data_IF_867036413020
#
_entry.id   IF_867036413020
#
_cell.length_a   1.000
_cell.length_b   1.000
_cell.length_c   1.000
_cell.angle_alpha   90.00
_cell.angle_beta   90.00
_cell.angle_gamma   90.00
#
_symmetry.space_group_name_H-M   'P 1'
#
loop_
_entity.id
_entity.type
_entity.pdbx_description
1 polymer ?
#
# COMPACT_ATOMS: atom_id res chain seq x y z
N UNK A 1 2.68 -10.23 -3.67
CA UNK A 1 2.69 -8.77 -3.77
C UNK A 1 0.94 -7.98 -4.19
N UNK A 2 0.22 -8.99 -4.16
CA UNK A 2 -0.94 -8.81 -4.29
C UNK A 2 -1.71 -8.84 -2.76
N UNK A 3 -2.55 -8.01 -2.43
CA UNK A 3 -3.20 -8.09 -1.19
C UNK A 3 -4.19 -9.06 -1.00
N UNK A 4 -4.95 -9.18 -2.31
CA UNK A 4 -5.80 -10.15 -2.08
C UNK A 4 -5.99 -11.13 -3.56
N UNK A 5 -4.58 -11.56 -3.83
CA UNK A 5 -4.75 -12.36 -5.23
C UNK A 5 -5.12 -13.79 -4.97
N UNK A 6 -4.88 -13.91 -3.60
CA UNK A 6 -5.67 -15.50 -3.49
C UNK A 6 -7.28 -15.70 -3.28
N UNK A 7 -7.81 -14.80 -3.12
CA UNK A 7 -9.36 -14.38 -2.79
C UNK A 7 -10.00 -15.23 -4.08
N UNK A 8 -11.49 -15.09 -4.11
CA UNK A 8 -11.95 -15.64 -4.62
C UNK A 8 -12.79 -14.63 -5.19
N UNK A 9 -12.33 -14.62 -6.74
CA UNK A 9 -12.69 -13.06 -7.15
C UNK A 9 -12.99 -13.67 -8.75
N UNK A 10 -13.48 -12.62 -9.67
CA UNK A 10 -14.02 -12.80 -11.11
C UNK A 10 -12.19 -12.53 -11.74
N UNK A 11 -12.00 -13.19 -12.55
CA UNK A 11 -10.43 -12.63 -13.30
C UNK A 11 -10.47 -11.04 -13.73
N UNK A 12 -11.39 -10.49 -14.13
CA UNK A 12 -11.10 -8.98 -14.61
C UNK A 12 -10.60 -8.39 -13.06
N UNK A 13 -11.38 -8.38 -12.48
CA UNK A 13 -11.09 -8.27 -11.13
C UNK A 13 -9.57 -8.22 -10.39
N UNK A 14 -9.04 -9.53 -10.46
CA UNK A 14 -7.87 -9.89 -10.41
C UNK A 14 -6.88 -9.43 -11.49
N UNK A 15 -7.10 -9.33 -13.28
CA UNK A 15 -6.16 -8.67 -14.21
C UNK A 15 -6.05 -6.99 -13.75
N UNK A 16 -7.01 -6.68 -13.18
CA UNK A 16 -6.90 -4.94 -12.45
C UNK A 16 -5.90 -4.70 -11.34
N UNK A 17 -5.90 -5.68 -10.54
CA UNK A 17 -4.94 -6.00 -9.24
C UNK A 17 -3.41 -5.91 -10.40
N UNK A 18 -3.24 -7.23 -11.16
CA UNK A 18 -2.09 -7.61 -12.11
C UNK A 18 -1.85 -6.35 -12.59
N UNK A 19 -2.95 -5.52 -12.93
CA UNK A 19 -1.87 -3.76 -14.10
C UNK A 19 -1.99 -2.98 -13.44
N UNK A 20 -2.44 -2.72 -11.96
CA UNK A 20 -2.12 -1.68 -10.82
C UNK A 20 -0.56 -2.24 -10.38
N UNK A 21 -0.30 -3.31 -9.93
CA UNK A 21 0.81 -4.02 -9.53
C UNK A 21 2.19 -3.75 -10.79
N UNK A 22 1.93 -4.16 -12.62
CA UNK A 22 2.80 -3.62 -13.07
C UNK A 22 3.05 -1.91 -13.55
N UNK A 23 1.81 -1.59 -13.29
CA UNK A 23 1.81 0.11 -13.11
C UNK A 23 3.05 0.81 -12.06
N UNK A 24 2.68 0.26 -10.71
CA UNK A 24 3.28 0.98 -9.07
C UNK A 24 4.64 0.41 -9.69
N UNK A 25 5.07 -0.69 -9.93
CA UNK A 25 6.61 -1.54 -10.24
C UNK A 25 6.93 -1.54 -11.66
N UNK A 26 6.74 -0.48 -12.70
CA UNK A 26 7.06 -0.14 -13.42
C UNK A 26 8.58 -0.41 -13.99
N UNK A 27 8.96 -0.99 -14.16
CA UNK A 27 10.75 -1.44 -14.25
C UNK A 27 10.95 -1.73 -16.04
N UNK A 28 12.38 -1.08 -16.33
CA UNK A 28 12.98 -1.10 -17.82
C UNK A 28 12.39 -2.63 -18.19
N UNK A 29 12.22 -2.22 -20.02
CA UNK A 29 11.88 -3.91 -20.45
C UNK A 29 13.43 -4.68 -20.25
N UNK A 30 13.96 -3.74 -20.27
CA UNK A 30 15.66 -5.08 -20.47
C UNK A 30 15.87 -5.08 -18.79
N UNK A 31 15.14 -4.87 -17.74
CA UNK A 31 15.53 -5.19 -15.93
C UNK A 31 15.09 -6.47 -15.56
N UNK A 32 15.58 -7.55 -15.55
CA UNK A 32 15.36 -8.71 -15.27
C UNK A 32 14.88 -8.64 -13.65
N UNK A 33 13.38 -9.13 -13.58
CA UNK A 33 12.53 -9.47 -12.44
C UNK A 33 11.60 -10.72 -11.83
N UNK A 34 11.98 -10.80 -11.10
CA UNK A 34 11.86 -12.18 -10.19
C UNK A 34 10.78 -11.86 -8.87
N UNK A 35 9.93 -12.73 -9.01
CA UNK A 35 8.82 -12.94 -7.94
C UNK A 35 8.51 -14.09 -7.14
N UNK A 36 8.52 -13.96 -5.65
CA UNK A 36 8.03 -15.14 -5.03
C UNK A 36 6.90 -14.61 -4.20
N UNK A 37 6.11 -15.99 -4.32
CA UNK A 37 4.89 -16.00 -4.01
C UNK A 37 5.07 -16.02 -1.94
N UNK A 38 4.10 -15.06 -1.98
CA UNK A 38 3.17 -14.69 -0.57
C UNK A 38 1.85 -15.68 -0.16
N UNK A 39 1.56 -15.46 0.91
CA UNK A 39 0.34 -16.03 1.23
C UNK A 39 -0.67 -15.30 1.01
N UNK A 40 -0.50 -14.29 0.55
CA UNK A 40 -1.59 -13.32 -0.27
C UNK A 40 -1.66 -13.08 -1.21
N UNK A 41 -1.04 -13.95 -2.35
CA UNK A 41 -0.88 -14.56 -3.52
C UNK A 41 -1.05 -15.38 -4.04
N UNK A 42 -0.84 -16.55 -3.51
CA UNK A 42 -1.74 -18.08 -3.21
C UNK A 42 -2.38 -18.88 -2.47
N UNK A 43 -2.26 -18.14 -1.33
CA UNK A 43 -2.94 -18.46 -0.02
C UNK A 43 -1.89 -19.39 0.95
N UNK A 44 -2.39 -19.72 1.94
CA UNK A 44 -1.52 -20.54 3.16
C UNK A 44 -2.72 -21.27 3.85
N UNK A 45 -2.77 -22.80 4.05
CA UNK A 45 -3.60 -23.87 4.84
C UNK A 45 -4.99 -23.42 3.81
N UNK A 46 -6.00 -24.17 4.20
CA UNK A 46 -7.37 -24.31 3.91
C UNK A 46 -8.83 -23.23 3.78
N UNK A 47 -9.13 -23.61 3.07
CA UNK A 47 -10.26 -22.56 2.48
C UNK A 47 -11.16 -22.86 3.87
N UNK A 48 -12.01 -21.86 4.40
CA UNK A 48 -13.06 -21.64 5.41
C UNK A 48 -14.03 -21.13 4.79
N UNK A 49 -15.26 -21.55 5.58
CA UNK A 49 -16.53 -21.28 4.95
C UNK A 49 -16.91 -19.37 5.21
N UNK A 50 -16.32 -18.88 5.95
CA UNK A 50 -15.86 -17.64 6.09
C UNK A 50 -14.56 -16.63 5.04
N UNK A 51 -13.68 -17.65 4.78
CA UNK A 51 -12.29 -17.28 3.78
C UNK A 51 -12.37 -18.05 2.94
N UNK A 52 -12.83 -18.13 1.89
CA UNK A 52 -12.15 -18.66 0.37
C UNK A 52 -11.69 -18.51 -0.76
N UNK A 53 -10.30 -19.47 -0.37
CA UNK A 53 -9.34 -19.13 -1.56
C UNK A 53 -10.04 -19.66 -2.65
N UNK A 54 -9.30 -18.81 -3.36
CA UNK A 54 -9.48 -19.22 -5.28
C UNK A 54 -9.20 -20.15 -5.43
N UNK A 55 -9.78 -21.12 -6.18
CA UNK A 55 -9.18 -22.57 -7.29
C UNK A 55 -8.12 -22.17 -8.19
N UNK A 56 -8.42 -21.14 -8.63
CA UNK A 56 -7.57 -20.41 -9.99
C UNK A 56 -6.59 -19.46 -9.19
N UNK A 57 -6.19 -19.48 -8.05
CA UNK A 57 -4.65 -18.92 -7.23
C UNK A 57 -3.56 -18.98 -7.80
N UNK A 58 -3.58 -20.29 -7.79
CA UNK A 58 -1.69 -20.66 -8.35
C UNK A 58 -1.80 -20.70 -9.83
N UNK A 59 -2.90 -20.90 -10.62
CA UNK A 59 -2.69 -20.74 -11.96
C UNK A 59 -2.50 -19.25 -12.27
N UNK A 60 -3.24 -18.25 -12.05
CA UNK A 60 -3.66 -16.80 -11.58
C UNK A 60 -1.96 -16.18 -11.99
N UNK A 61 -1.26 -16.79 -10.35
CA UNK A 61 0.31 -16.71 -10.10
C UNK A 61 1.36 -16.83 -10.91
N UNK A 62 0.72 -17.91 -11.71
CA UNK A 62 1.77 -18.62 -12.63
C UNK A 62 2.13 -18.59 -13.88
N UNK A 63 0.50 -17.41 -13.91
CA UNK A 63 0.37 -17.04 -15.38
C UNK A 63 1.06 -15.72 -15.48
N UNK A 64 0.90 -14.95 -14.53
CA UNK A 64 1.31 -13.41 -14.24
C UNK A 64 2.82 -13.38 -13.75
N UNK A 65 3.43 -14.07 -12.76
CA UNK A 65 4.35 -13.70 -12.03
C UNK A 65 5.45 -14.43 -11.90
N UNK A 66 5.48 -15.95 -12.74
CA UNK A 66 6.17 -17.47 -13.09
C UNK A 66 6.22 -17.87 -12.56
N UNK A 67 7.19 -19.31 -11.88
CA UNK A 67 7.44 -19.83 -11.14
C UNK A 67 7.54 -19.80 -9.72
N UNK A 68 6.70 -20.74 -8.93
CA UNK A 68 6.73 -20.80 -7.52
C UNK A 68 8.50 -20.85 -6.55
N UNK A 69 8.88 -21.77 -6.96
CA UNK A 69 10.24 -22.13 -6.59
C UNK A 69 11.22 -21.79 -8.12
N UNK A 70 12.75 -21.28 -8.08
CA UNK A 70 13.25 -20.92 -8.75
C UNK A 70 14.68 -20.66 -8.43
N UNK A 71 15.51 -21.76 -9.15
CA UNK A 71 17.32 -21.25 -9.47
C UNK A 71 17.61 -20.17 -10.62
N UNK A 72 18.19 -19.20 -9.66
CA UNK A 72 19.10 -18.26 -10.63
C UNK A 72 20.16 -17.86 -10.77
N UNK A 73 20.68 -17.53 -11.65
CA UNK A 73 22.22 -16.83 -10.95
C UNK A 73 22.42 -15.15 -11.74
N UNK A 74 22.78 -14.48 -10.61
CA UNK A 74 23.34 -13.44 -10.87
C UNK A 74 24.63 -12.69 -10.26
N UNK A 75 25.13 -12.47 -11.63
CA UNK A 75 26.96 -11.97 -11.49
C UNK A 75 27.86 -13.34 -10.76
N UNK A 76 27.59 -14.23 -10.98
CA UNK A 76 27.83 -15.76 -10.63
C UNK A 76 27.62 -16.18 -9.44
N UNK A 77 26.67 -15.75 -8.70
CA UNK A 77 25.88 -15.70 -7.47
C UNK A 77 24.90 -16.61 -7.48
N UNK A 78 24.95 -18.08 -6.80
CA UNK A 78 23.34 -18.69 -7.21
C UNK A 78 22.17 -17.69 -6.31
N UNK A 79 21.63 -17.73 -6.93
CA UNK A 79 20.09 -17.72 -6.02
C UNK A 79 19.04 -18.64 -6.23
N UNK A 80 18.41 -18.63 -4.66
CA UNK A 80 17.19 -19.47 -4.60
C UNK A 80 16.39 -18.61 -4.32
N UNK A 81 15.15 -18.77 -4.96
CA UNK A 81 14.05 -18.02 -4.89
C UNK A 81 12.64 -19.59 -4.31
N UNK A 82 12.18 -19.49 -3.23
CA UNK A 82 11.25 -20.75 -2.91
C UNK A 82 9.79 -19.69 -2.27
N UNK A 83 8.80 -21.02 -2.38
CA UNK A 83 7.45 -21.06 -2.19
C UNK A 83 7.58 -21.21 -1.03
N UNK A 84 7.61 -20.20 -0.40
CA UNK A 84 6.93 -20.25 1.42
C UNK A 84 5.80 -20.49 1.92
N UNK A 85 4.57 -20.27 1.71
CA UNK A 85 3.76 -20.56 1.38
C UNK A 85 3.05 -22.21 1.32
N UNK A 86 3.63 -22.70 -0.37
CA UNK A 86 3.35 -23.98 -0.18
C UNK A 86 4.61 -24.94 0.96
N UNK A 87 5.71 -24.86 1.19
CA UNK A 87 6.08 -25.04 1.80
C UNK A 87 5.75 -25.36 3.49
N UNK A 88 4.98 -24.35 3.77
CA UNK A 88 4.04 -24.13 5.09
C UNK A 88 2.95 -25.31 5.09
N UNK A 89 2.90 -25.23 4.13
CA UNK A 89 1.92 -26.49 3.73
C UNK A 89 2.26 -28.42 3.67
N UNK A 90 3.40 -27.60 2.89
CA UNK A 90 3.62 -29.44 2.51
C UNK A 90 4.17 -30.09 4.05
N UNK A 91 5.45 -28.77 4.98
CA UNK A 91 5.36 -29.26 5.90
C UNK A 91 4.57 -30.11 6.81
N UNK A 92 3.53 -29.06 7.46
CA UNK A 92 2.04 -29.69 7.94
C UNK A 92 1.29 -30.87 7.59
N UNK A 93 1.47 -31.01 6.02
CA UNK A 93 0.73 -32.42 5.76
C UNK A 93 1.92 -33.15 5.94
N UNK A 94 3.12 -33.14 5.52
CA UNK A 94 4.46 -34.28 5.77
C UNK A 94 4.21 -35.12 7.58
N UNK A 95 4.61 -33.68 8.14
CA UNK A 95 4.13 -34.22 9.70
C UNK A 95 3.11 -34.56 10.07
N UNK A 96 2.18 -34.48 9.44
CA UNK A 96 0.41 -34.97 10.01
C UNK A 96 0.93 -36.80 9.47
N UNK A 97 1.47 -36.70 8.30
CA UNK A 97 1.19 -38.01 7.96
C UNK A 97 3.01 -38.76 8.40
N UNK A 98 3.37 -38.29 9.23
CA UNK A 98 4.63 -38.89 9.96
C UNK A 98 5.91 -39.32 9.07
N UNK A 99 5.77 -38.24 7.82
CA UNK A 99 6.58 -38.46 6.78
C UNK A 99 7.94 -37.93 6.82
N UNK A 100 9.20 -38.35 6.63
CA UNK A 100 10.47 -37.76 6.81
C UNK A 100 10.49 -36.99 5.34
N UNK A 101 11.49 -35.58 5.37
CA UNK A 101 11.33 -35.23 4.06
C UNK A 101 11.55 -35.98 2.73
N UNK A 102 12.36 -36.62 2.97
CA UNK A 102 12.78 -37.77 1.83
C UNK A 102 11.50 -38.24 1.52
N UNK A 103 10.84 -39.16 2.56
CA UNK A 103 9.65 -39.80 1.72
C UNK A 103 8.65 -38.82 0.99
N UNK A 104 8.70 -37.69 1.21
CA UNK A 104 7.73 -36.39 0.79
C UNK A 104 8.13 -35.85 -0.55
N UNK A 105 9.51 -36.05 -0.80
CA UNK A 105 9.84 -35.30 -1.44
C UNK A 105 9.75 -36.53 -3.26
N UNK A 106 9.49 -37.46 -2.83
CA UNK A 106 9.62 -38.79 -3.43
C UNK A 106 8.02 -39.29 -4.05
N UNK A 107 7.83 -38.88 -3.16
CA UNK A 107 5.90 -38.56 -3.46
C UNK A 107 5.42 -37.03 -3.83
N UNK A 108 6.41 -36.52 -4.17
CA UNK A 108 5.58 -35.28 -4.90
C UNK A 108 6.98 -34.39 -4.91
N UNK A 109 7.31 -34.69 -6.25
CA UNK A 109 8.20 -34.30 -6.85
C UNK A 109 8.59 -32.83 -7.61
N UNK A 110 6.73 -32.38 -7.96
CA UNK A 110 6.80 -31.34 -8.18
C UNK A 110 6.60 -29.86 -6.98
N UNK A 111 6.53 -30.10 -5.71
CA UNK A 111 6.68 -29.32 -4.59
C UNK A 111 8.29 -28.86 -4.25
N UNK A 112 8.16 -27.85 -3.20
CA UNK A 112 8.72 -27.11 -2.67
C UNK A 112 9.60 -27.66 -2.03
N UNK A 113 9.57 -28.66 -1.18
CA UNK A 113 10.39 -30.00 -0.60
C UNK A 113 11.53 -30.55 -1.56
N UNK A 114 10.77 -31.06 -2.37
CA UNK A 114 11.30 -31.81 -3.25
C UNK A 114 12.25 -30.95 -4.21
N UNK A 115 11.85 -29.81 -4.85
CA UNK A 115 13.30 -28.70 -5.45
C UNK A 115 14.19 -28.20 -4.37
N UNK A 116 14.25 -27.99 -3.18
CA UNK A 116 14.77 -27.80 -2.35
C UNK A 116 16.08 -29.34 -2.01
N UNK A 117 15.33 -30.27 -2.09
CA UNK A 117 16.50 -31.36 -1.75
C UNK A 117 17.10 -32.14 -3.15
N UNK A 118 16.59 -31.50 -4.26
CA UNK A 118 17.14 -31.40 -5.81
C UNK A 118 18.24 -30.69 -6.00
N UNK A 119 17.94 -29.34 -5.38
CA UNK A 119 18.72 -28.68 -5.10
C UNK A 119 20.68 -29.03 -4.47
N UNK A 120 19.74 -29.19 -3.06
CA UNK A 120 20.73 -30.04 -1.96
C UNK A 120 21.58 -31.01 -2.70
N UNK A 121 21.14 -32.11 -3.16
CA UNK A 121 21.92 -33.24 -4.02
C UNK A 121 23.05 -33.09 -5.18
N UNK A 122 22.16 -31.99 -6.39
CA UNK A 122 23.11 -31.35 -7.28
C UNK A 122 24.14 -30.14 -6.29
N UNK A 123 23.66 -30.18 -5.93
CA UNK A 123 24.81 -28.71 -5.28
C UNK A 123 26.16 -29.67 -4.12
N UNK A 124 25.63 -30.39 -3.77
CA UNK A 124 26.60 -31.39 -2.93
C UNK A 124 27.19 -32.45 -3.80
N UNK A 125 26.68 -32.83 -5.21
CA UNK A 125 27.39 -33.79 -6.14
C UNK A 125 28.92 -33.02 -6.74
N UNK A 126 28.43 -31.40 -6.92
CA UNK A 126 29.02 -30.01 -7.66
C UNK A 126 30.19 -30.22 -6.93
N UNK A 127 29.96 -30.23 -5.36
CA UNK A 127 30.91 -29.94 -4.55
C UNK A 127 32.24 -31.36 -4.65
N UNK A 128 31.45 -32.32 -4.48
CA UNK A 128 32.08 -33.74 -4.30
C UNK A 128 33.34 -33.78 -5.41
N UNK A 129 32.48 -34.01 -6.89
CA UNK A 129 33.27 -34.81 -7.95
C UNK A 129 34.42 -33.04 -8.73
N UNK A 130 34.43 -32.18 -8.41
CA UNK A 130 35.77 -31.48 -8.31
C UNK A 130 37.26 -31.45 -7.18
N UNK A 131 37.74 -32.50 -7.02
CA UNK A 131 38.92 -32.16 -6.51
C UNK A 131 40.09 -31.95 -7.28
N UNK A 132 39.36 -30.76 -8.04
CA UNK A 132 40.69 -29.95 -9.38
C UNK A 132 41.27 -29.29 -8.74
N UNK A 133 42.92 -29.50 -9.14
CA UNK A 133 43.59 -28.25 -8.44
C UNK A 133 42.74 -26.73 -8.53
N UNK A 134 43.17 -26.33 -7.39
CA UNK A 134 42.72 -24.84 -7.49
C UNK A 134 42.57 -23.47 -8.65
N UNK A 135 43.77 -24.03 -9.73
CA UNK A 135 44.29 -23.02 -11.09
C UNK A 135 43.30 -23.08 -11.96
N UNK A 136 41.94 -23.87 -11.99
CA UNK A 136 40.82 -23.78 -13.12
C UNK A 136 39.30 -24.35 -12.43
N UNK A 137 39.58 -23.50 -11.12
CA UNK A 137 37.54 -24.01 -11.00
C UNK A 137 36.90 -22.74 -11.03
N UNK A 138 35.56 -22.96 -11.61
CA UNK A 138 35.12 -21.63 -12.01
C UNK A 138 34.63 -20.67 -10.10
N UNK A 139 34.97 -19.63 -9.99
CA UNK A 139 34.64 -19.30 -9.22
C UNK A 139 33.60 -19.54 -8.68
N UNK A 140 32.28 -19.90 -9.49
CA UNK A 140 31.15 -19.71 -8.77
C UNK A 140 30.67 -21.04 -7.90
N UNK A 141 31.42 -21.94 -8.25
CA UNK A 141 31.55 -23.51 -7.77
C UNK A 141 31.78 -24.05 -6.21
N UNK A 142 32.15 -22.52 -5.75
CA UNK A 142 32.03 -22.73 -4.14
C UNK A 142 31.59 -21.84 -3.34
N UNK A 143 30.76 -20.78 -3.54
CA UNK A 143 30.16 -19.58 -3.12
C UNK A 143 28.83 -20.48 -2.68
N UNK A 144 28.67 -19.94 -1.18
CA UNK A 144 27.11 -20.33 -0.42
C UNK A 144 25.86 -19.82 -1.29
N UNK A 145 24.90 -20.14 -1.59
CA UNK A 145 23.67 -19.98 -2.32
C UNK A 145 22.84 -18.50 -1.08
N UNK A 146 22.08 -17.35 -2.17
CA UNK A 146 21.77 -16.55 -1.49
C UNK A 146 20.34 -17.03 -1.53
N UNK A 147 19.43 -16.92 -0.27
CA UNK A 147 18.00 -17.85 -0.03
C UNK A 147 17.20 -16.50 -0.09
N UNK A 148 16.00 -16.41 -1.05
CA UNK A 148 14.31 -15.62 -0.85
C UNK A 148 13.42 -16.45 -0.40
N UNK A 149 12.89 -15.88 0.38
CA UNK A 149 11.40 -16.82 0.97
C UNK A 149 10.57 -15.53 1.37
N UNK A 150 9.52 -16.01 1.30
CA UNK A 150 8.43 -14.68 2.17
C UNK A 150 8.33 -15.12 3.44
N UNK A 151 7.90 -16.35 3.94
CA UNK A 151 8.07 -16.52 5.36
C UNK A 151 9.04 -16.77 6.02
N UNK A 152 9.68 -15.65 7.07
CA UNK A 152 10.76 -15.72 8.02
C UNK A 152 11.47 -17.36 8.61
N UNK A 153 12.53 -17.61 8.58
CA UNK A 153 12.72 -18.92 9.63
C UNK A 153 12.52 -18.99 10.71
N UNK A 154 11.99 -19.98 11.54
CA UNK A 154 12.13 -20.13 12.92
C UNK A 154 13.30 -19.60 13.79
N UNK A 155 12.41 -18.89 14.83
CA UNK A 155 13.78 -18.41 16.14
C UNK A 155 12.54 -18.36 17.07
N UNK A 156 13.21 -18.51 18.44
CA UNK A 156 13.03 -18.27 19.64
C UNK A 156 12.14 -16.89 19.90
N UNK A 157 10.87 -17.19 20.31
CA UNK A 157 10.10 -16.29 20.52
C UNK A 157 11.13 -15.09 21.64
N UNK A 158 10.49 -13.54 21.28
CA UNK A 158 11.38 -12.74 22.01
C UNK A 158 12.50 -12.17 21.77
N UNK A 159 13.10 -13.10 20.69
CA UNK A 159 14.68 -12.52 19.95
C UNK A 159 14.58 -11.04 19.19
N UNK A 160 15.86 -10.56 19.65
CA UNK A 160 15.70 -9.39 19.64
C UNK A 160 15.85 -8.98 17.57
N UNK A 161 15.06 -8.17 17.11
CA UNK A 161 15.39 -7.81 15.50
C UNK A 161 16.27 -7.03 14.84
N UNK A 162 17.02 -6.83 15.84
CA UNK A 162 18.09 -5.42 15.74
C UNK A 162 17.67 -4.39 15.70
N UNK A 163 18.53 -3.40 15.96
CA UNK A 163 18.26 -2.08 16.24
C UNK A 163 17.59 -1.06 15.17
N UNK A 164 17.54 -1.56 13.67
CA UNK A 164 16.30 -0.92 13.00
C UNK A 164 14.91 -1.76 12.71
N UNK A 165 14.43 -2.46 13.52
CA UNK A 165 13.25 -2.64 14.15
C UNK A 165 12.56 -1.46 14.14
N UNK A 166 10.95 -1.14 13.97
CA UNK A 166 10.32 -0.37 14.74
C UNK A 166 9.80 -0.22 15.92
N UNK A 167 9.37 -1.96 16.23
CA UNK A 167 8.69 -2.35 17.22
C UNK A 167 8.85 -3.46 17.48
N UNK A 168 8.81 -3.80 18.47
CA UNK A 168 8.85 -5.41 19.07
C UNK A 168 9.31 -6.26 18.43
N UNK A 169 8.99 -7.59 18.74
CA UNK A 169 9.84 -8.96 17.71
C UNK A 169 9.14 -9.57 17.14
N UNK A 170 9.97 -10.33 16.13
CA UNK A 170 8.57 -11.31 15.52
C UNK A 170 7.94 -12.71 16.65
N UNK A 171 6.82 -12.70 16.71
CA UNK A 171 6.44 -13.81 17.50
C UNK A 171 5.97 -14.65 16.72
N UNK A 172 6.04 -16.22 17.25
CA UNK A 172 5.35 -17.26 16.38
C UNK A 172 3.62 -17.06 16.46
N UNK A 173 2.75 -17.25 15.29
CA UNK A 173 1.65 -17.08 15.47
C UNK A 173 1.51 -18.21 13.99
N UNK A 174 0.10 -18.27 13.83
CA UNK A 174 -0.23 -19.28 12.95
C UNK A 174 -2.00 -19.20 12.93
N UNK A 175 -2.55 -18.93 11.88
CA UNK A 175 -4.28 -18.71 11.75
C UNK A 175 -4.36 -19.07 10.65
N UNK A 176 -6.01 -18.50 10.28
CA UNK A 176 -6.67 -19.11 8.81
C UNK A 176 -5.49 -18.42 7.75
N UNK A 177 -4.76 -18.22 7.01
CA UNK A 177 -4.15 -18.05 5.85
C UNK A 177 -2.75 -17.09 6.19
N UNK A 178 -2.25 -17.24 7.31
CA UNK A 178 -1.06 -17.24 7.74
C UNK A 178 -0.24 -17.76 8.65
N UNK A 179 0.78 -17.42 8.34
CA UNK A 179 2.38 -17.82 9.47
C UNK A 179 3.28 -17.00 10.10
N UNK A 180 3.76 -16.55 10.99
CA UNK A 180 4.53 -15.43 10.87
C UNK A 180 5.67 -16.28 10.63
N UNK A 181 6.36 -17.26 11.18
CA UNK A 181 7.71 -17.90 10.90
C UNK A 181 7.46 -19.64 10.60
N UNK A 182 8.11 -20.13 10.05
CA UNK A 182 8.63 -21.47 9.19
C UNK A 182 8.91 -22.24 10.47
N UNK A 183 8.11 -23.76 10.40
CA UNK A 183 8.57 -24.19 11.82
C UNK A 183 9.80 -24.65 12.05
N UNK A 184 10.38 -24.89 12.92
CA UNK A 184 11.75 -25.04 13.39
C UNK A 184 12.06 -26.32 12.58
N UNK A 185 11.48 -27.33 12.03
CA UNK A 185 11.89 -28.57 11.67
C UNK A 185 11.74 -28.02 9.97
N UNK A 186 10.64 -27.36 9.23
CA UNK A 186 11.36 -26.28 8.30
C UNK A 186 12.45 -25.68 7.95
N UNK A 187 12.38 -25.00 8.91
CA UNK A 187 13.94 -23.81 8.72
C UNK A 187 14.74 -24.78 8.63
N UNK A 188 15.29 -25.68 10.12
CA UNK A 188 16.53 -26.79 9.97
C UNK A 188 16.78 -27.73 8.64
N UNK A 189 15.59 -27.82 7.76
CA UNK A 189 15.74 -28.28 6.33
C UNK A 189 16.43 -27.63 5.71
N UNK A 190 15.90 -26.74 5.33
CA UNK A 190 16.40 -25.25 4.65
C UNK A 190 17.75 -24.72 4.80
N UNK A 191 18.01 -24.71 6.59
CA UNK A 191 19.09 -24.35 6.37
C UNK A 191 20.59 -25.73 6.39
N UNK A 192 20.15 -26.97 6.42
CA UNK A 192 21.10 -27.93 6.30
C UNK A 192 21.03 -28.23 4.80
N UNK A 193 19.81 -28.24 4.11
CA UNK A 193 19.84 -28.44 2.89
C UNK A 193 20.53 -27.56 2.06
N UNK A 194 20.28 -25.93 2.02
CA UNK A 194 20.79 -25.15 1.18
C UNK A 194 22.26 -24.47 1.91
N UNK A 195 22.12 -24.58 3.28
CA UNK A 195 23.35 -23.99 3.59
C UNK A 195 24.15 -22.33 3.10
N UNK A 196 22.63 -21.63 3.22
CA UNK A 196 23.25 -19.93 2.47
C UNK A 196 24.27 -19.15 3.33
N UNK A 197 24.66 -18.26 2.38
CA UNK A 197 25.42 -17.43 3.13
C UNK A 197 24.51 -16.43 3.58
N UNK A 198 23.40 -15.85 2.65
CA UNK A 198 22.22 -14.46 3.70
C UNK A 198 21.09 -15.44 3.25
N UNK A 199 20.06 -14.67 4.22
CA UNK A 199 18.60 -14.89 3.93
C UNK A 199 18.26 -13.92 3.99
N UNK A 200 17.18 -13.76 2.71
CA UNK A 200 16.37 -12.65 2.77
C UNK A 200 15.00 -12.85 2.67
N UNK A 201 13.54 -12.28 4.04
CA UNK A 201 12.83 -12.92 4.05
C UNK A 201 11.76 -11.76 4.33
N UNK A 202 10.76 -12.00 3.78
CA UNK A 202 9.38 -11.02 3.74
C UNK A 202 8.28 -10.99 5.21
N UNK A 203 6.97 -11.11 4.81
CA UNK A 203 5.87 -11.28 5.31
C UNK A 203 5.51 -10.46 6.92
N UNK A 204 6.66 -10.20 7.75
CA UNK A 204 6.94 -9.21 9.07
C UNK A 204 6.60 -7.77 8.97
N UNK A 205 6.64 -7.49 7.64
CA UNK A 205 6.54 -6.02 7.14
C UNK A 205 7.74 -5.01 7.70
N UNK A 206 8.21 -5.51 8.61
CA UNK A 206 9.11 -4.66 9.45
C UNK A 206 10.41 -5.34 9.42
N UNK A 207 11.43 -4.57 9.53
CA UNK A 207 13.17 -4.62 9.59
C UNK A 207 12.84 -5.80 10.60
N UNK A 208 13.81 -7.27 10.23
CA UNK A 208 14.27 -8.16 11.30
C UNK A 208 15.71 -8.56 11.17
N UNK A 209 16.45 -8.62 11.62
CA UNK A 209 17.94 -9.26 11.95
C UNK A 209 18.28 -10.47 12.66
N UNK A 210 18.49 -11.40 12.24
CA UNK A 210 18.61 -12.98 12.90
C UNK A 210 19.40 -13.68 12.47
N UNK A 211 20.30 -14.41 13.40
CA UNK A 211 21.84 -14.98 13.20
C UNK A 211 21.66 -17.00 13.47
N UNK A 212 21.00 -17.62 12.08
CA UNK A 212 20.99 -18.86 12.42
C UNK A 212 22.44 -19.42 12.69
N UNK A 213 22.36 -20.50 13.67
CA UNK A 213 23.95 -21.22 13.98
C UNK A 213 23.95 -22.23 13.07
N UNK A 214 24.53 -22.76 12.52
CA UNK A 214 24.34 -24.62 11.90
C UNK A 214 25.37 -25.25 12.75
N UNK A 215 25.02 -26.17 13.69
CA UNK A 215 26.50 -27.13 13.54
C UNK A 215 27.31 -27.43 13.00
N UNK A 216 28.94 -27.47 13.27
CA UNK A 216 29.38 -28.55 12.26
C UNK A 216 28.74 -29.67 12.53
N UNK A 217 28.91 -30.41 11.13
CA UNK A 217 28.61 -31.62 10.07
C UNK A 217 29.87 -32.93 10.58
N UNK A 218 30.67 -32.24 10.52
CA UNK A 218 32.39 -32.66 10.39
C UNK A 218 32.72 -32.78 12.45
N UNK A 219 32.33 -34.19 12.47
CA UNK A 219 33.11 -34.89 13.91
C UNK A 219 34.53 -35.21 13.70
N UNK A 220 35.21 -35.30 12.54
CA UNK A 220 36.99 -35.64 12.42
C UNK A 220 37.75 -34.42 12.44
N UNK A 221 37.00 -33.16 11.68
CA UNK A 221 37.31 -32.13 11.65
C UNK A 221 36.60 -30.97 11.98
N UNK A 222 36.91 -30.53 13.16
CA UNK A 222 35.97 -29.57 13.76
C UNK A 222 35.57 -28.10 13.08
N UNK A 223 34.74 -27.95 12.20
CA UNK A 223 35.47 -25.88 11.52
C UNK A 223 33.74 -25.76 12.89
N UNK A 224 34.21 -24.05 13.05
CA UNK A 224 33.48 -23.22 13.78
C UNK A 224 32.10 -23.73 13.44
N UNK A 225 30.85 -23.50 13.77
CA UNK A 225 29.29 -23.17 13.51
C UNK A 225 29.38 -22.40 12.49
N UNK A 226 28.81 -22.99 11.42
CA UNK A 226 28.20 -21.58 10.70
C UNK A 226 27.31 -20.88 10.79
N UNK A 227 27.52 -19.86 10.72
CA UNK A 227 26.31 -18.20 11.08
C UNK A 227 25.94 -17.94 9.81
N UNK A 228 24.61 -17.67 9.79
CA UNK A 228 23.80 -17.65 8.49
C UNK A 228 22.92 -16.30 8.94
N UNK A 229 23.55 -15.58 8.00
CA UNK A 229 22.06 -14.22 8.69
C UNK A 229 21.01 -13.98 7.95
N UNK A 230 19.88 -13.84 8.30
CA UNK A 230 18.43 -13.73 8.28
C UNK A 230 18.23 -12.36 7.90
N UNK A 231 17.81 -10.95 6.80
CA UNK A 231 17.03 -10.11 7.08
C UNK A 231 15.84 -10.42 6.43
N UNK A 232 14.97 -10.08 7.80
CA UNK A 232 13.53 -9.62 7.00
C UNK A 232 13.25 -8.54 6.69
N UNK A 233 13.03 -8.05 5.47
CA UNK A 233 12.74 -7.23 4.69
C UNK A 233 11.43 -6.24 4.72
N UNK A 234 12.17 -4.57 5.16
CA UNK A 234 10.85 -4.07 5.18
C UNK A 234 9.93 -3.92 4.53
N UNK A 235 8.53 -3.60 4.38
CA UNK A 235 7.32 -3.40 3.16
C UNK A 235 7.38 -2.36 2.57
N UNK A 236 7.25 -2.51 1.32
CA UNK A 236 7.29 -1.24 0.68
C UNK A 236 5.82 -0.36 0.67
N UNK A 237 5.46 -0.70 2.24
CA UNK A 237 3.73 -0.03 1.89
C UNK A 237 3.98 0.51 3.57
N UNK A 238 3.38 1.67 4.10
CA UNK A 238 3.47 2.34 5.29
C UNK A 238 1.93 1.54 5.98
N UNK A 239 1.29 0.71 5.53
CA UNK A 239 0.09 -0.18 5.74
C UNK A 239 0.71 -1.20 7.13
N UNK A 240 0.05 -1.54 7.78
CA UNK A 240 0.58 -2.60 9.21
C UNK A 240 0.78 -1.95 9.70
N UNK A 241 0.96 -0.80 10.53
CA UNK A 241 2.20 -0.11 11.46
C UNK A 241 2.93 0.27 11.45
N UNK A 242 3.79 0.32 10.10
CA UNK A 242 5.25 0.76 9.25
C UNK A 242 5.09 2.31 9.45
N UNK A 243 6.11 2.98 10.24
CA UNK A 243 6.24 4.22 10.32
C UNK A 243 7.11 4.78 9.01
N UNK A 244 8.28 4.25 8.76
CA UNK A 244 9.01 4.73 7.54
C UNK A 244 9.24 3.56 6.60
N UNK A 245 8.28 2.74 5.85
CA UNK A 245 8.53 1.46 4.60
C UNK A 245 10.34 1.19 4.32
N UNK A 246 10.48 0.75 3.57
CA UNK A 246 11.21 0.39 2.61
C UNK A 246 12.08 -0.74 1.93
N UNK A 247 13.22 -1.02 1.75
CA UNK A 247 13.38 -1.99 0.46
C UNK A 247 14.97 -2.52 0.96
N UNK A 248 15.13 -3.50 0.65
CA UNK A 248 16.73 -4.05 0.69
C UNK A 248 17.68 -3.90 -0.24
N UNK A 249 18.64 -2.99 -0.55
CA UNK A 249 19.61 -2.94 -1.67
C UNK A 249 20.62 -4.07 -1.30
N UNK A 250 21.10 -4.83 -2.72
CA UNK A 250 21.65 -6.28 -2.29
C UNK A 250 22.85 -5.64 -3.73
N UNK A 251 24.21 -5.56 -3.13
CA UNK A 251 25.00 -5.54 -4.08
C UNK A 251 25.97 -6.39 -4.77
N UNK A 252 26.09 -7.31 -5.54
CA UNK A 252 26.76 -8.35 -5.82
C UNK A 252 27.99 -7.99 -6.96
N UNK A 253 29.12 -8.82 -6.39
CA UNK A 253 30.44 -8.50 -7.26
C UNK A 253 30.81 -9.74 -7.40
N UNK A 254 30.91 -10.56 -8.26
CA UNK A 254 31.45 -11.60 -9.05
C UNK A 254 33.02 -12.06 -7.93
N UNK A 255 32.54 -13.93 -7.29
CA UNK A 255 33.80 -14.03 -6.97
C UNK A 255 34.80 -14.25 -8.06
N UNK A 256 35.79 -13.60 -7.09
CA UNK A 256 37.03 -14.05 -8.26
C UNK A 256 38.07 -15.24 -7.75
N UNK A 257 38.89 -15.72 -8.01
CA UNK A 257 39.73 -17.03 -7.53
C UNK A 257 40.70 -16.63 -6.56
N UNK A 258 41.76 -15.08 -7.41
CA UNK A 258 42.25 -14.86 -6.47
C UNK A 258 41.89 -14.16 -5.60
N UNK A 259 40.73 -13.73 -4.94
CA UNK A 259 40.45 -12.70 -3.83
C UNK A 259 39.53 -13.70 -2.35
N UNK A 260 39.79 -13.88 -1.46
CA UNK A 260 39.04 -13.95 -0.05
C UNK A 260 37.87 -12.94 -0.25
N UNK A 261 37.84 -11.64 -0.43
CA UNK A 261 37.27 -10.59 -0.25
C UNK A 261 35.42 -10.79 -0.05
N UNK A 262 34.76 -10.34 0.68
CA UNK A 262 32.97 -10.05 0.41
C UNK A 262 32.38 -10.11 -0.55
N UNK A 263 32.27 -11.17 -1.21
CA UNK A 263 31.66 -10.98 -2.80
C UNK A 263 29.80 -10.25 -3.13
N UNK A 264 29.41 -9.96 -1.85
CA UNK A 264 28.20 -9.35 -1.70
C UNK A 264 27.71 -8.54 -0.19
N UNK A 265 27.12 -7.65 -0.40
CA UNK A 265 26.83 -6.25 0.85
C UNK A 265 25.66 -5.98 0.51
N UNK A 266 24.88 -5.77 1.70
CA UNK A 266 23.39 -5.31 1.59
C UNK A 266 23.01 -4.03 2.28
N UNK A 267 22.43 -3.25 2.28
CA UNK A 267 21.78 -2.53 3.05
C UNK A 267 20.69 -2.02 3.15
N UNK A 268 19.64 -1.64 4.07
CA UNK A 268 18.51 -1.26 3.87
C UNK A 268 18.13 -0.44 3.65
N UNK A 269 16.74 0.31 2.80
CA UNK A 269 16.85 1.44 2.01
C UNK A 269 15.87 1.74 2.61
N UNK A 270 15.33 3.16 3.95
CA UNK A 270 13.99 3.68 4.01
C UNK A 270 13.38 4.33 3.06
N UNK A 271 12.56 4.34 2.71
CA UNK A 271 11.34 5.67 1.99
C UNK A 271 10.84 6.86 3.20
N UNK A 272 10.11 7.33 2.55
CA UNK A 272 10.00 8.64 3.70
C UNK A 272 8.68 8.75 4.84
N UNK A 273 8.67 8.61 5.58
CA UNK A 273 7.84 8.84 6.46
C UNK A 273 6.48 9.90 5.84
N UNK A 274 5.74 8.78 5.35
CA UNK A 274 4.13 9.35 5.17
C UNK A 274 3.50 9.84 5.73
N UNK A 275 3.12 9.45 6.97
CA UNK A 275 2.72 9.37 8.04
C UNK A 275 3.24 10.85 9.06
N UNK A 276 4.15 10.85 9.16
CA UNK A 276 5.09 12.32 9.12
C UNK A 276 4.86 13.30 8.57
N UNK A 277 5.04 13.20 7.17
CA UNK A 277 4.56 14.29 6.18
C UNK A 277 3.08 14.87 6.44
N UNK A 278 2.15 13.52 6.76
CA UNK A 278 0.69 14.35 6.51
C UNK A 278 0.36 14.98 7.99
N UNK A 279 0.85 14.60 8.93
CA UNK A 279 0.29 14.91 10.22
C UNK A 279 1.32 16.18 10.41
N UNK A 280 2.76 16.27 10.34
CA UNK A 280 3.50 17.32 10.62
C UNK A 280 3.40 18.86 9.04
N UNK A 281 3.29 18.34 8.23
CA UNK A 281 2.96 19.03 6.89
C UNK A 281 1.70 19.76 6.98
N UNK A 282 0.83 18.72 6.49
CA UNK A 282 -0.40 18.89 5.89
C UNK A 282 -1.17 19.27 6.62
N UNK A 283 -1.24 18.55 7.96
CA UNK A 283 -2.39 19.38 8.91
C UNK A 283 -2.28 20.42 9.67
N UNK A 284 -0.99 20.92 9.75
CA UNK A 284 -0.14 22.62 10.09
C UNK A 284 -1.27 23.44 8.70
N UNK A 285 -0.66 22.82 7.65
CA UNK A 285 -1.24 23.97 6.51
C UNK A 285 -2.59 23.43 6.06
N UNK A 286 -3.09 22.73 6.63
CA UNK A 286 -5.03 23.03 6.72
C UNK A 286 -4.91 23.87 8.26
N UNK A 287 -4.82 23.59 8.99
CA UNK A 287 -5.04 24.53 10.04
C UNK A 287 -4.83 25.64 9.96
N UNK A 288 -3.59 26.32 9.20
CA UNK A 288 -3.31 27.66 8.60
C UNK A 288 -4.11 28.05 8.02
N UNK A 289 -4.21 27.54 6.87
CA UNK A 289 -5.78 27.93 6.35
C UNK A 289 -6.87 28.22 6.09
N UNK A 290 -7.38 27.04 7.25
CA UNK A 290 -8.78 27.63 8.46
C UNK A 290 -8.69 28.62 8.81
N UNK A 291 -7.43 29.11 9.48
CA UNK A 291 -7.34 30.32 10.45
C UNK A 291 -7.52 31.63 9.66
N UNK A 292 -6.90 31.58 8.36
CA UNK A 292 -6.92 32.39 7.49
C UNK A 292 -8.25 32.80 6.66
N UNK A 293 -8.84 31.82 6.60
CA UNK A 293 -10.30 32.09 6.18
C UNK A 293 -11.49 32.43 6.66
N UNK A 294 -10.96 32.21 8.46
CA UNK A 294 -11.54 32.63 9.71
C UNK A 294 -11.27 34.30 9.33
N UNK A 295 -10.07 34.20 9.64
CA UNK A 295 -9.52 36.29 9.94
C UNK A 295 -10.18 36.54 9.04
N UNK A 296 -10.19 36.38 7.08
CA UNK A 296 -10.30 37.01 6.28
C UNK A 296 -12.16 37.52 6.94
N UNK A 297 -12.78 36.62 6.54
CA UNK A 297 -14.14 36.52 7.23
C UNK A 297 -14.57 37.76 8.30
N UNK A 298 -13.71 37.70 9.46
CA UNK A 298 -13.77 38.37 10.60
C UNK A 298 -13.70 39.52 9.99
N UNK A 299 -12.20 40.14 9.79
CA UNK A 299 -12.45 41.26 8.85
C UNK A 299 -13.03 42.25 7.93
N UNK A 300 -13.27 41.11 7.13
CA UNK A 300 -14.52 41.50 6.39
C UNK A 300 -15.89 41.84 6.83
N UNK A 301 -16.12 41.40 7.61
CA UNK A 301 -17.53 41.89 8.85
C UNK A 301 -17.24 43.04 9.86
N UNK A 302 -15.71 42.79 10.18
CA UNK A 302 -15.48 44.14 11.21
C UNK A 302 -15.47 45.86 10.33
N UNK A 303 -14.76 45.67 9.53
CA UNK A 303 -14.58 46.60 8.34
C UNK A 303 -15.51 47.23 8.18
N UNK A 304 -17.08 46.13 7.95
CA UNK A 304 -18.28 46.52 7.89
C UNK A 304 -18.58 47.54 8.49
N UNK A 305 -18.44 47.25 10.58
CA UNK A 305 -19.26 48.23 11.38
C UNK A 305 -18.43 49.27 11.16
N UNK A 306 -17.33 49.56 10.80
CA UNK A 306 -16.68 50.70 10.83
C UNK A 306 -17.00 51.77 9.96
N UNK A 307 -17.92 51.67 8.46
CA UNK A 307 -18.33 52.14 7.92
C UNK A 307 -19.60 53.21 8.21
N UNK A 308 -19.43 54.37 8.62
CA UNK A 308 -20.37 55.51 9.40
C UNK A 308 -21.65 55.31 8.32
N UNK A 309 -22.83 54.68 8.96
CA UNK A 309 -24.05 55.07 7.86
C UNK A 309 -24.68 56.35 7.61
N UNK A 310 -24.12 57.45 7.02
CA UNK A 310 -24.96 58.56 6.27
C UNK A 310 -26.23 58.56 6.26
N UNK A 311 -27.10 58.48 7.48
CA UNK A 311 -28.38 58.80 7.68
C UNK A 311 -28.92 60.15 6.85
N UNK A 312 -29.44 59.76 5.77
CA UNK A 312 -29.71 61.25 5.29
C UNK A 312 -31.18 61.17 5.56
N UNK A 313 -31.76 61.78 6.88
CA UNK A 313 -32.83 62.39 7.26
C UNK A 313 -33.78 63.36 6.19
N UNK A 314 -34.17 63.07 5.40
CA UNK A 314 -34.67 63.27 4.21
C UNK A 314 -36.38 63.63 5.09
N UNK A 315 -36.42 65.26 4.75
CA UNK A 315 -37.35 65.61 6.15
C UNK A 315 -38.65 66.20 4.69
N UNK A 316 -39.43 64.98 5.10
CA UNK A 316 -40.68 65.76 4.24
C UNK A 316 -41.75 67.07 4.85
N UNK A 317 -41.53 68.05 3.88
CA UNK A 317 -42.46 69.23 3.88
C UNK A 317 -43.16 69.32 2.93
N UNK A 318 -44.29 68.48 3.09
CA UNK A 318 -45.73 69.55 2.08
C UNK A 318 -45.95 70.32 1.95
N UNK A 319 -45.83 70.71 0.70
CA UNK A 319 -46.23 72.00 0.11
C UNK A 319 -47.28 71.86 -0.73
N UNK A 320 -48.52 72.74 -0.75
CA UNK A 320 -49.85 72.72 -1.58
C UNK A 320 -49.92 73.21 -2.69
N UNK A 321 -50.51 73.27 -3.88
CA UNK A 321 -50.69 73.84 -5.13
C UNK A 321 -50.02 74.24 -6.21
N UNK A 322 -50.03 73.87 -7.22
CA UNK A 322 -50.70 74.76 -8.32
C UNK A 322 -50.05 74.08 -9.84
N UNK A 323 -51.20 72.99 -10.30
CA UNK A 323 -52.02 73.52 -11.32
C UNK A 323 -51.90 72.91 -13.11
N UNK A 324 -52.99 72.14 -13.38
CA UNK A 324 -53.48 71.85 -14.83
C UNK A 324 -52.20 71.09 -15.69
N UNK A 325 -53.32 70.11 -16.10
CA UNK A 325 -53.57 69.66 -17.61
C UNK A 325 -52.72 68.97 -18.73
N UNK A 326 -53.39 68.19 -19.46
CA UNK A 326 -52.90 66.78 -20.03
C UNK A 326 -52.10 66.84 -21.02
N UNK A 327 -51.68 65.93 -21.69
CA UNK A 327 -51.27 65.20 -23.14
C UNK A 327 -51.81 63.84 -23.21
N UNK A 328 -51.99 62.84 -24.03
CA UNK A 328 -52.18 62.21 -24.60
C UNK A 328 -51.43 61.08 -25.92
N UNK A 329 -51.67 59.82 -25.36
CA UNK A 329 -51.03 58.95 -26.63
C UNK A 329 -50.04 59.02 -27.41
N UNK A 330 -49.74 57.51 -28.12
CA UNK A 330 -49.49 56.83 -29.05
C UNK A 330 -48.35 56.39 -29.27
N UNK A 331 -47.54 55.13 -30.31
CA UNK A 331 -47.89 53.89 -30.14
C UNK A 331 -46.57 52.76 -29.90
N UNK A 332 -46.78 51.35 -30.46
CA UNK A 332 -46.03 50.10 -30.05
C UNK A 332 -45.52 49.84 -31.56
N UNK A 333 -44.38 48.97 -31.30
CA UNK A 333 -44.60 47.85 -31.68
C UNK A 333 -43.65 46.31 -30.80
N UNK A 334 -43.89 45.45 -30.57
CA UNK A 334 -43.37 43.93 -31.01
C UNK A 334 -42.51 43.29 -30.58
N UNK A 335 -42.71 42.20 -30.35
CA UNK A 335 -42.03 40.80 -30.04
C UNK A 335 -40.73 40.74 -29.39
N UNK A 336 -40.11 39.44 -28.71
CA UNK A 336 -39.99 38.40 -28.94
C UNK A 336 -40.93 37.15 -27.65
N UNK A 337 -40.69 36.05 -28.19
CA UNK A 337 -41.43 35.02 -27.34
C UNK A 337 -40.33 33.92 -26.89
N UNK A 338 -40.53 33.67 -25.56
CA UNK A 338 -39.73 31.99 -25.40
C UNK A 338 -40.51 31.64 -24.17
N UNK A 339 -41.50 30.65 -24.26
CA UNK A 339 -41.78 29.60 -23.41
C UNK A 339 -40.69 28.84 -22.35
N UNK A 340 -40.27 28.20 -21.40
CA UNK A 340 -39.83 27.38 -20.23
C UNK A 340 -40.66 26.53 -20.10
N UNK A 341 -40.57 25.12 -20.62
CA UNK A 341 -41.39 23.78 -20.14
C UNK A 341 -40.53 23.71 -18.55
N UNK A 342 -40.98 23.26 -18.13
CA UNK A 342 -40.47 22.39 -16.76
C UNK A 342 -39.97 20.88 -17.54
N UNK A 343 -38.51 20.55 -16.87
CA UNK A 343 -38.04 19.21 -17.09
C UNK A 343 -38.46 18.73 -15.90
N UNK A 344 -37.88 17.31 -15.91
CA UNK A 344 -38.01 16.55 -14.68
C UNK A 344 -37.28 15.98 -13.68
N UNK A 345 -36.69 16.98 -12.99
CA UNK A 345 -35.63 15.98 -11.49
C UNK A 345 -35.90 15.21 -10.89
N UNK A 346 -35.47 13.84 -11.04
CA UNK A 346 -35.76 13.61 -10.00
C UNK A 346 -35.18 14.07 -8.60
N UNK A 347 -36.14 13.74 -7.70
CA UNK A 347 -35.76 13.65 -6.54
C UNK A 347 -35.33 12.84 -5.74
N UNK A 348 -34.30 12.66 -4.83
CA UNK A 348 -34.43 11.31 -3.84
C UNK A 348 -34.91 12.11 -2.84
N UNK A 349 -35.84 12.08 -1.90
CA UNK A 349 -36.03 12.62 -0.81
C UNK A 349 -35.33 11.30 0.71
N UNK A 350 -34.58 11.72 1.34
CA UNK A 350 -34.36 10.50 2.86
C UNK A 350 -34.86 11.25 3.47
N UNK A 351 -35.56 10.88 4.85
CA UNK A 351 -35.95 11.05 6.06
C UNK A 351 -34.59 10.09 7.40
N UNK A 352 -34.17 10.72 7.66
CA UNK A 352 -33.26 10.30 9.13
C UNK A 352 -33.47 11.03 10.46
N UNK A 353 -33.64 10.34 11.37
CA UNK A 353 -33.45 10.61 12.74
C UNK A 353 -32.34 11.22 13.37
N UNK A 354 -32.32 12.63 13.42
CA UNK A 354 -31.25 13.25 14.53
C UNK A 354 -32.03 13.74 15.83
N UNK A 355 -31.81 13.20 16.92
CA UNK A 355 -31.95 13.85 17.99
C UNK A 355 -33.32 13.99 18.03
N UNK A 356 -34.03 12.78 17.98
CA UNK A 356 -35.34 12.76 18.31
C UNK A 356 -36.81 13.69 17.60
N UNK A 357 -35.81 14.19 16.71
CA UNK A 357 -36.83 14.37 14.85
C UNK A 357 -36.84 14.40 14.35
N UNK A 358 -37.56 13.73 13.47
CA UNK A 358 -37.43 13.26 12.23
C UNK A 358 -37.56 14.69 11.15
N UNK A 359 -35.97 14.69 10.21
CA UNK A 359 -35.76 15.90 9.19
C UNK A 359 -35.94 15.08 7.93
N UNK A 360 -36.72 15.65 6.42
CA UNK A 360 -36.78 14.78 5.84
C UNK A 360 -35.02 15.82 4.75
N UNK A 361 -34.14 15.02 3.77
CA UNK A 361 -33.70 15.47 3.09
C UNK A 361 -33.94 15.11 1.58
N UNK A 362 -34.03 16.04 1.09
CA UNK A 362 -34.42 15.94 -0.60
C UNK A 362 -32.80 16.58 -1.90
N UNK A 363 -32.43 15.45 -2.16
CA UNK A 363 -31.30 15.91 -3.24
C UNK A 363 -31.54 15.60 -4.52
N UNK A 364 -31.47 16.59 -5.27
CA UNK A 364 -31.39 16.99 -6.85
C UNK A 364 -30.08 16.89 -7.54
N UNK A 365 -30.10 15.76 -8.45
CA UNK A 365 -28.79 15.71 -9.32
C UNK A 365 -28.50 16.93 -10.33
N UNK A 366 -29.28 18.16 -10.12
CA UNK A 366 -28.91 19.45 -10.75
C UNK A 366 -27.70 20.38 -9.84
N UNK A 367 -28.23 20.36 -8.26
CA UNK A 367 -27.27 20.85 -7.75
C UNK A 367 -25.85 20.51 -7.30
N UNK A 368 -25.63 19.33 -7.85
CA UNK A 368 -23.93 18.44 -7.69
C UNK A 368 -23.54 19.30 -9.01
N UNK A 369 -24.12 19.18 -10.29
CA UNK A 369 -23.45 19.65 -11.30
C UNK A 369 -23.21 20.94 -11.19
N UNK A 370 -24.10 21.66 -10.43
CA UNK A 370 -23.91 23.28 -10.47
C UNK A 370 -22.32 23.41 -9.72
N UNK A 371 -22.64 22.87 -8.60
CA UNK A 371 -21.07 23.10 -7.75
C UNK A 371 -20.08 22.94 -8.41
N UNK A 372 -20.10 21.80 -9.33
CA UNK A 372 -18.75 21.54 -10.30
C UNK A 372 -18.55 22.32 -11.51
N UNK A 373 -19.77 22.93 -12.34
CA UNK A 373 -19.69 23.96 -13.26
C UNK A 373 -18.99 25.32 -12.61
N UNK A 374 -19.70 25.53 -11.45
CA UNK A 374 -19.33 26.96 -10.64
C UNK A 374 -17.70 26.73 -9.96
N UNK A 375 -16.87 25.99 -9.79
CA UNK A 375 -15.40 25.47 -9.74
C UNK A 375 -14.66 25.95 -10.98
N UNK A 376 -15.04 25.43 -12.09
CA UNK A 376 -14.27 25.54 -13.53
C UNK A 376 -14.54 27.26 -13.84
N UNK A 377 -15.71 27.78 -13.79
CA UNK A 377 -16.24 29.25 -14.66
C UNK A 377 -16.03 30.06 -13.36
N UNK A 378 -14.83 30.41 -12.93
CA UNK A 378 -14.59 32.00 -12.27
C UNK A 378 -14.78 32.67 -12.99
N UNK A 379 -16.32 33.24 -13.07
CA UNK A 379 -16.74 34.47 -14.06
C UNK A 379 -18.18 34.85 -13.72
N UNK A 380 -18.34 34.86 -11.86
CA UNK A 380 -19.53 36.05 -12.35
C UNK A 380 -18.76 36.91 -10.86
N UNK A 381 -18.11 37.81 -10.95
CA UNK A 381 -17.47 38.84 -9.77
C UNK A 381 -18.72 39.75 -9.33
N UNK A 382 -19.82 39.56 -9.93
CA UNK A 382 -20.98 40.88 -9.47
C UNK A 382 -22.06 40.70 -9.51
N UNK A 383 -22.78 40.09 -9.47
CA UNK A 383 -24.04 39.43 -8.39
C UNK A 383 -23.78 38.66 -7.17
N UNK A 384 -22.82 38.38 -7.54
CA UNK A 384 -22.07 37.59 -5.63
C UNK A 384 -21.89 38.59 -4.68
N UNK A 385 -21.55 39.51 -4.74
CA UNK A 385 -21.39 40.71 -3.79
C UNK A 385 -22.22 41.06 -2.80
N UNK A 386 -23.27 41.73 -3.51
CA UNK A 386 -24.36 41.77 -2.69
C UNK A 386 -24.92 40.81 -1.83
N UNK A 387 -25.00 39.48 -1.83
CA UNK A 387 -25.44 38.77 -1.33
C UNK A 387 -24.86 37.91 -0.05
N UNK A 388 -23.43 38.10 -0.46
CA UNK A 388 -22.69 37.51 0.43
C UNK A 388 -21.97 38.81 1.91
N UNK A 389 -22.46 40.16 0.87
CA UNK A 389 -22.54 40.72 2.44
C UNK A 389 -23.79 40.76 2.75
N UNK A 390 -24.49 39.71 3.10
CA UNK A 390 -25.83 39.69 4.73
C UNK A 390 -25.59 38.41 5.22
N UNK A 391 -24.37 38.19 4.91
CA UNK A 391 -23.83 36.71 5.50
C UNK A 391 -22.79 36.96 6.64
N UNK A 392 -23.21 36.54 8.22
CA UNK A 392 -22.31 36.51 8.98
C UNK A 392 -21.12 35.92 9.38
N UNK A 393 -20.20 36.38 10.10
CA UNK A 393 -18.86 35.15 9.91
C UNK A 393 -19.15 33.79 10.17
N UNK A 394 -19.80 33.40 10.47
CA UNK A 394 -19.87 31.57 10.81
C UNK A 394 -20.43 31.40 9.54
N UNK A 395 -21.42 32.05 9.21
CA UNK A 395 -21.91 31.38 7.76
C UNK A 395 -21.26 31.55 6.53
N UNK A 396 -20.43 33.21 6.58
CA UNK A 396 -18.83 33.22 5.59
C UNK A 396 -18.44 31.98 5.67
N UNK A 397 -17.91 31.65 6.72
CA UNK A 397 -16.77 30.41 6.73
C UNK A 397 -17.45 28.95 6.64
N UNK A 398 -18.92 29.23 6.98
CA UNK A 398 -19.01 27.66 6.54
C UNK A 398 -19.21 27.47 4.94
N UNK A 399 -19.33 28.71 4.57
CA UNK A 399 -19.45 28.88 2.86
C UNK A 399 -17.96 28.52 2.31
N UNK A 400 -17.23 29.42 2.35
CA UNK A 400 -15.72 29.18 2.18
C UNK A 400 -15.31 27.84 2.16
N UNK A 401 -15.29 26.81 3.75
CA UNK A 401 -15.49 25.98 4.03
C UNK A 401 -15.42 24.52 3.10
N UNK A 402 -17.01 25.20 3.15
CA UNK A 402 -17.55 24.28 2.02
C UNK A 402 -17.27 24.16 0.63
N UNK A 403 -16.69 25.62 0.06
CA UNK A 403 -16.18 25.90 -1.32
C UNK A 403 -15.29 25.50 -1.70
N UNK A 404 -14.25 25.65 -0.59
CA UNK A 404 -12.49 25.47 -0.51
C UNK A 404 -12.27 24.14 -0.31
N UNK A 405 -12.36 24.15 1.18
CA UNK A 405 -11.95 23.02 1.91
C UNK A 405 -12.39 21.52 1.81
N UNK A 406 -13.51 21.71 1.73
CA UNK A 406 -14.41 20.17 1.78
C UNK A 406 -13.65 19.17 1.01
N UNK A 407 -13.15 19.30 -0.06
CA UNK A 407 -12.31 18.40 -1.11
C UNK A 407 -11.29 17.88 -0.43
N UNK A 408 -9.97 18.66 0.03
CA UNK A 408 -9.15 18.30 0.97
C UNK A 408 -9.22 17.89 2.07
N UNK A 409 -10.54 18.00 2.51
CA UNK A 409 -10.68 17.44 4.19
C UNK A 409 -11.16 16.41 3.90
N UNK A 410 -11.97 15.84 2.72
CA UNK A 410 -12.58 14.40 2.70
C UNK A 410 -11.58 13.98 1.89
N UNK A 411 -10.62 13.96 1.03
CA UNK A 411 -9.36 13.12 0.75
C UNK A 411 -8.39 12.81 1.94
N UNK A 412 -8.26 13.78 3.00
CA UNK A 412 -7.56 13.42 3.92
C UNK A 412 -7.98 12.48 5.12
N UNK A 413 -9.49 12.75 5.06
CA UNK A 413 -10.17 11.68 5.92
C UNK A 413 -10.50 10.37 5.47
N UNK A 414 -10.81 10.48 4.12
CA UNK A 414 -10.46 9.10 3.44
C UNK A 414 -9.43 8.16 3.26
N UNK A 415 -8.18 9.03 2.93
CA UNK A 415 -6.80 8.61 3.03
C UNK A 415 -6.27 7.90 4.47
N UNK A 416 -6.94 8.71 5.39
CA UNK A 416 -6.73 8.63 6.97
C UNK A 416 -7.44 6.90 7.57
N UNK A 417 -8.80 7.07 7.29
CA UNK A 417 -9.78 5.91 6.94
C UNK A 417 -9.36 4.73 6.52
N UNK A 418 -8.61 4.89 5.54
CA UNK A 418 -8.47 3.74 4.70
C UNK A 418 -6.93 2.71 5.26
N UNK A 419 -6.03 3.77 5.71
CA UNK A 419 -4.76 3.66 6.43
C UNK A 419 -5.01 3.22 7.93
N UNK A 420 -6.12 2.94 8.32
CA UNK A 420 -6.65 2.22 9.61
C UNK A 420 -7.29 1.07 9.94
#
# INVERSE_FOLDING_TARGET
MMDNGRVDMPDEEYNQYVRRFRSIFAADEGLPTYYIPGNHDVGLGDSSPSYRFSEHALERYLSNFGPLNQRISIANHTVLLIDAPGLVDEDRERAAMGMSYVQWSESHPDRTIAFVRSFAEKHAAERIFYHRPLSDADPSEGARPILFTHVPLFRPDGTSCGPLRERGTIRQGSGLGYQNLLSPQASQFLLQSIRPAVIFSGDDHDYCEYVHTLPSTDTKRPSPPASIPEITVKSFSMAMGIRRPGYQLLSLIPPSPSSTAQTFAHTPCLLPDQLGIYLSVYVPLLVLTLALLLLSNVWRTCTRHSSPSTRTSEWTSLGPDDATEPDYDLPPPSAWRSKEFPRPGRSCTCTLPLGGRRRKLTFSSASLMAGIVSFLWTGDRTRNEEARKRIGTLKGLAFDVRDVAWAPVALFVGIAWWVW
#
